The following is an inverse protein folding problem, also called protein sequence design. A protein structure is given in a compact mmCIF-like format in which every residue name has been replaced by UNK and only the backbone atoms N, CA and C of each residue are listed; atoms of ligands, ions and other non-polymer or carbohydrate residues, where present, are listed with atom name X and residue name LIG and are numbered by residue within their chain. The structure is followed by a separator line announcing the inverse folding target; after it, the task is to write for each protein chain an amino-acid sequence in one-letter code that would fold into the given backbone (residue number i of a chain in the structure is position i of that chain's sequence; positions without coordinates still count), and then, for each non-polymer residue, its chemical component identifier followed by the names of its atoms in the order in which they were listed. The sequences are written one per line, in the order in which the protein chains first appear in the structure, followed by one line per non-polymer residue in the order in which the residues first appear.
data_IF_142131918132
#
_entry.id   IF_142131918132
#
_cell.length_a   1.000
_cell.length_b   1.000
_cell.length_c   1.000
_cell.angle_alpha   90.00
_cell.angle_beta   90.00
_cell.angle_gamma   90.00
#
_symmetry.space_group_name_H-M   'P 1'
#
loop_
_entity.id
_entity.type
_entity.pdbx_description
1 polymer ?
#
# COMPACT_ATOMS: atom_id res chain seq x y z
N UNK A 1 -3.81 -10.67 29.96
CA UNK A 1 -4.96 -11.50 29.04
C UNK A 1 -4.65 -11.18 27.34
N UNK A 2 -3.77 -11.52 26.46
CA UNK A 2 -4.14 -11.10 25.75
C UNK A 2 -5.08 -11.23 24.45
N UNK A 3 -5.82 -10.05 24.06
CA UNK A 3 -7.51 -10.25 23.61
C UNK A 3 -7.66 -9.66 21.96
N UNK A 4 -7.88 -10.57 21.33
CA UNK A 4 -8.04 -10.17 20.00
C UNK A 4 -8.88 -9.38 19.45
N UNK A 5 -9.55 -8.90 20.41
CA UNK A 5 -10.46 -7.97 20.17
C UNK A 5 -10.32 -6.63 19.71
N UNK A 6 -10.22 -6.48 18.33
CA UNK A 6 -9.06 -5.25 18.01
C UNK A 6 -10.37 -4.11 18.08
N UNK A 7 -11.43 -3.52 18.57
CA UNK A 7 -11.93 -2.78 18.95
C UNK A 7 -11.85 -2.38 20.28
N UNK A 8 -11.62 -3.46 21.71
CA UNK A 8 -10.86 -3.38 22.87
C UNK A 8 -9.46 -2.46 22.64
N UNK A 9 -8.85 -3.13 22.07
CA UNK A 9 -7.38 -2.59 21.77
C UNK A 9 -7.21 -1.42 21.40
N UNK A 10 -8.30 -0.87 20.15
CA UNK A 10 -7.69 0.34 19.28
C UNK A 10 -8.58 1.44 19.73
N UNK A 11 -9.67 1.32 20.28
CA UNK A 11 -10.55 2.49 21.13
C UNK A 11 -9.80 3.43 22.07
N UNK A 12 -9.28 2.76 23.41
CA UNK A 12 -8.27 4.08 23.61
C UNK A 12 -7.81 4.46 23.24
N UNK A 13 -7.04 4.29 22.11
CA UNK A 13 -5.89 4.97 21.14
C UNK A 13 -6.73 5.94 20.45
N UNK A 14 -7.70 5.50 19.54
CA UNK A 14 -8.46 6.43 18.36
C UNK A 14 -10.18 7.05 18.48
N UNK A 15 -10.32 6.53 20.27
CA UNK A 15 -11.52 7.23 20.23
C UNK A 15 -12.31 6.66 18.68
N UNK A 16 -13.32 7.19 18.93
CA UNK A 16 -14.45 7.34 17.65
C UNK A 16 -13.96 8.29 16.57
N UNK A 17 -13.08 7.45 15.75
CA UNK A 17 -12.10 7.98 14.97
C UNK A 17 -12.48 7.41 13.24
N UNK A 18 -12.14 7.56 12.15
CA UNK A 18 -12.00 6.76 11.06
C UNK A 18 -10.59 6.07 11.10
N UNK A 19 -9.81 6.32 11.57
CA UNK A 19 -8.47 5.48 12.36
C UNK A 19 -9.01 4.24 13.10
N UNK A 20 -9.93 4.34 14.33
CA UNK A 20 -10.70 3.55 14.40
C UNK A 20 -11.17 2.24 13.62
N UNK A 21 -12.13 2.93 12.85
CA UNK A 21 -12.46 2.11 11.37
C UNK A 21 -11.94 1.42 10.65
N UNK A 22 -10.64 2.34 10.29
CA UNK A 22 -9.71 1.36 9.69
C UNK A 22 -9.26 0.30 10.22
N UNK A 23 -8.36 0.41 11.52
CA UNK A 23 -7.77 -0.89 12.19
C UNK A 23 -8.89 -1.75 12.75
N UNK A 24 -10.09 -1.39 12.83
CA UNK A 24 -10.93 -2.86 12.78
C UNK A 24 -11.30 -3.71 11.40
N UNK A 25 -12.04 -2.72 10.24
CA UNK A 25 -12.62 -3.10 9.85
C UNK A 25 -11.64 -4.05 8.25
N UNK A 26 -9.84 -3.39 8.23
CA UNK A 26 -9.08 -3.61 7.21
C UNK A 26 -8.97 -5.12 7.48
N UNK A 27 -8.39 -5.69 6.29
CA UNK A 27 -7.83 -6.70 6.29
C UNK A 27 -7.25 -7.14 7.00
N UNK A 28 -6.03 -6.93 7.56
CA UNK A 28 -4.92 -6.99 8.71
C UNK A 28 -5.42 -7.32 9.85
N UNK A 29 -6.59 -6.70 10.04
CA UNK A 29 -7.14 -6.85 11.53
C UNK A 29 -8.14 -7.63 11.77
N UNK A 30 -8.59 -7.95 10.96
CA UNK A 30 -9.66 -8.83 11.07
C UNK A 30 -9.26 -10.52 11.32
N UNK A 31 -10.77 -11.32 11.97
CA UNK A 31 -10.57 -12.67 11.86
C UNK A 31 -11.76 -12.89 10.74
N UNK A 32 -11.61 -14.61 10.87
CA UNK A 32 -12.63 -15.21 9.96
C UNK A 32 -14.30 -14.41 10.85
N UNK A 33 -14.90 -14.51 9.84
CA UNK A 33 -15.75 -14.77 8.97
C UNK A 33 -15.52 -13.39 7.56
N UNK A 34 -14.97 -12.73 8.33
CA UNK A 34 -14.97 -11.41 7.69
C UNK A 34 -13.65 -11.41 6.79
N UNK A 35 -12.65 -11.44 7.63
CA UNK A 35 -10.97 -11.66 6.44
C UNK A 35 -11.36 -12.62 5.72
N UNK A 36 -11.89 -13.45 5.57
CA UNK A 36 -11.97 -14.60 4.72
C UNK A 36 -12.92 -14.41 3.67
N UNK A 37 -13.93 -13.30 3.75
CA UNK A 37 -15.10 -13.08 2.60
C UNK A 37 -14.26 -11.84 1.61
N UNK A 38 -13.57 -11.02 2.58
CA UNK A 38 -12.48 -9.56 1.94
C UNK A 38 -11.60 -10.16 1.01
N UNK A 39 -10.72 -11.27 1.82
CA UNK A 39 -9.73 -11.99 1.29
C UNK A 39 -10.15 -12.44 -0.24
N UNK A 40 -11.19 -13.34 0.02
CA UNK A 40 -11.29 -13.78 -1.43
C UNK A 40 -11.98 -12.84 -2.82
N UNK A 41 -12.64 -11.89 -2.45
CA UNK A 41 -12.61 -10.64 -2.95
C UNK A 41 -11.59 -10.51 -3.30
N UNK A 42 -10.72 -9.81 -2.68
CA UNK A 42 -9.20 -8.85 -3.36
C UNK A 42 -8.55 -10.44 -4.05
N UNK A 43 -8.14 -11.30 -4.07
CA UNK A 43 -7.53 -12.19 -4.50
C UNK A 43 -7.02 -12.52 -6.33
N UNK A 44 -8.67 -11.76 -6.53
CA UNK A 44 -8.50 -12.47 -8.25
C UNK A 44 -7.84 -11.01 -8.94
N UNK A 45 -7.19 -9.78 -7.97
CA UNK A 45 -6.67 -8.73 -8.33
C UNK A 45 -4.99 -8.76 -8.39
N UNK A 46 -5.24 -9.80 -6.79
CA UNK A 46 -3.09 -10.21 -6.34
C UNK A 46 -3.10 -11.12 -6.71
N UNK A 47 -3.33 -12.34 -7.70
CA UNK A 47 -3.17 -13.95 -7.68
C UNK A 47 -1.29 -13.95 -8.85
N UNK A 48 -1.10 -14.64 -8.87
CA UNK A 48 -0.38 -15.22 -9.73
C UNK A 48 0.02 -14.67 -11.18
N UNK A 49 -1.45 -14.52 -11.90
CA UNK A 49 -1.43 -14.62 -12.99
C UNK A 49 -1.30 -12.87 -13.29
N UNK A 50 -1.71 -12.50 -12.35
CA UNK A 50 -2.03 -10.86 -12.35
C UNK A 50 -0.56 -9.93 -11.72
N UNK A 51 -0.27 -10.74 -10.68
CA UNK A 51 1.88 -9.98 -10.61
C UNK A 51 2.38 -10.23 -12.33
N UNK A 52 2.09 -11.84 -12.60
CA UNK A 52 2.84 -11.37 -14.14
C UNK A 52 2.88 -10.71 -14.61
N UNK A 53 1.37 -10.14 -15.13
CA UNK A 53 0.85 -9.06 -15.80
C UNK A 53 1.88 -7.68 -15.83
N UNK A 54 1.84 -7.51 -14.48
CA UNK A 54 2.69 -6.46 -13.75
C UNK A 54 3.98 -6.44 -14.02
N UNK A 55 4.80 -7.42 -14.07
CA UNK A 55 6.23 -7.54 -14.19
C UNK A 55 6.81 -6.71 -15.67
N UNK A 56 6.15 -7.04 -17.12
CA UNK A 56 6.66 -5.98 -17.98
C UNK A 56 6.91 -4.26 -17.78
N UNK A 57 5.60 -4.09 -16.93
CA UNK A 57 5.66 -2.82 -16.48
C UNK A 57 6.29 -2.29 -15.20
N UNK A 58 7.00 -3.23 -14.48
CA UNK A 58 7.66 -2.84 -13.46
C UNK A 58 8.76 -2.74 -13.85
N UNK A 59 9.14 -3.71 -15.22
CA UNK A 59 11.09 -3.38 -15.70
C UNK A 59 11.11 -2.25 -16.44
N UNK A 60 9.96 -1.62 -17.09
CA UNK A 60 9.83 -0.54 -17.76
C UNK A 60 9.87 0.93 -16.99
N UNK A 61 9.24 0.91 -15.36
CA UNK A 61 9.23 1.66 -14.74
C UNK A 61 10.68 1.78 -14.09
N UNK A 62 11.46 0.83 -13.74
CA UNK A 62 12.57 0.18 -13.37
C UNK A 62 13.91 1.13 -14.05
N UNK A 63 13.69 0.51 -15.69
CA UNK A 63 14.75 1.36 -16.57
C UNK A 63 14.09 3.01 -16.51
N UNK A 64 13.31 3.63 -16.51
CA UNK A 64 13.05 4.75 -16.45
C UNK A 64 13.46 5.45 -15.24
N UNK A 65 13.23 5.10 -13.91
CA UNK A 65 13.86 5.44 -12.97
C UNK A 65 15.58 5.31 -12.44
N UNK A 66 16.02 4.32 -13.55
CA UNK A 66 17.52 4.47 -13.82
C UNK A 66 18.18 5.77 -14.42
N UNK A 67 17.45 5.76 -15.74
CA UNK A 67 17.60 6.81 -16.76
C UNK A 67 17.47 7.91 -16.10
N UNK A 68 16.41 8.30 -15.30
CA UNK A 68 16.65 9.55 -14.48
C UNK A 68 17.81 9.88 -13.67
N UNK A 69 18.43 8.51 -13.09
CA UNK A 69 19.36 9.00 -12.18
C UNK A 69 20.38 8.93 -13.26
N UNK A 70 20.87 9.08 -14.35
CA UNK A 70 22.25 9.07 -14.81
C UNK A 70 22.76 10.57 -15.28
N UNK A 71 21.38 11.38 -15.17
CA UNK A 71 21.46 13.32 -15.13
C UNK A 71 22.36 13.80 -13.93
N UNK A 72 22.13 12.65 -12.53
CA UNK A 72 21.92 13.58 -11.31
C UNK A 72 23.14 13.38 -11.37
N UNK A 73 24.18 14.74 -10.25
CA UNK A 73 25.21 14.14 -9.89
C UNK A 73 25.44 13.76 -8.33
N UNK A 74 24.49 13.91 -7.33
CA UNK A 74 24.05 13.25 -6.83
C UNK A 74 22.80 12.37 -6.79
N UNK A 75 22.92 10.98 -5.97
CA UNK A 75 21.48 10.48 -6.17
C UNK A 75 21.18 10.24 -5.02
N UNK A 76 19.45 10.00 -4.06
CA UNK A 76 19.28 9.79 -2.97
C UNK A 76 18.86 8.38 -3.24
N UNK A 77 19.17 7.12 -3.42
CA UNK A 77 18.33 5.88 -3.45
C UNK A 77 17.24 5.84 -3.15
N UNK A 78 16.76 6.22 -2.01
CA UNK A 78 15.49 5.69 -1.42
C UNK A 78 14.31 6.90 -1.78
N UNK A 79 15.03 8.16 -2.03
CA UNK A 79 14.03 9.40 -2.72
C UNK A 79 14.06 9.03 -3.89
N UNK A 80 14.89 8.99 -4.86
CA UNK A 80 14.88 8.76 -6.32
C UNK A 80 14.14 7.75 -7.02
N UNK A 81 14.53 6.30 -6.43
CA UNK A 81 14.31 5.05 -6.31
C UNK A 81 13.47 4.38 -6.02
N UNK A 82 13.78 3.69 -4.57
CA UNK A 82 13.14 2.67 -4.07
C UNK A 82 12.04 3.03 -3.73
N UNK A 83 11.52 4.33 -3.33
CA UNK A 83 10.81 4.76 -2.81
C UNK A 83 9.22 5.24 -3.51
N UNK A 84 9.65 5.49 -5.49
CA UNK A 84 8.55 5.36 -6.32
C UNK A 84 8.36 4.13 -6.53
N UNK A 85 8.91 3.13 -6.52
CA UNK A 85 8.86 1.99 -7.37
C UNK A 85 7.32 1.25 -6.44
N UNK A 86 7.23 1.37 -5.12
CA UNK A 86 5.96 0.52 -4.73
C UNK A 86 4.53 1.93 -5.04
N UNK A 87 5.21 2.91 -4.81
CA UNK A 87 3.86 4.30 -5.21
C UNK A 87 2.97 3.91 -6.74
N UNK A 88 4.06 3.98 -7.79
CA UNK A 88 3.73 3.29 -9.18
C UNK A 88 3.03 2.10 -9.08
N UNK A 89 4.04 0.98 -8.47
CA UNK A 89 2.70 -0.25 -8.50
C UNK A 89 1.50 -0.33 -8.12
N UNK A 90 1.04 0.26 -6.76
CA UNK A 90 0.02 0.19 -6.20
C UNK A 90 -0.84 1.82 -7.05
N UNK A 91 -0.70 2.54 -7.41
CA UNK A 91 -0.92 3.11 -8.37
C UNK A 91 -1.58 2.77 -9.86
N UNK A 92 -0.74 2.18 -10.21
CA UNK A 92 -1.03 1.14 -11.44
C UNK A 92 -2.35 0.04 -10.94
N UNK A 93 -2.47 -0.59 -9.87
CA UNK A 93 -3.40 -1.49 -9.48
C UNK A 93 -4.61 -0.72 -9.53
N UNK A 94 -4.37 -0.10 -9.16
CA UNK A 94 -5.54 1.01 -8.33
C UNK A 94 -6.50 1.53 -9.26
N UNK A 95 -5.66 1.91 -10.43
CA UNK A 95 -6.18 2.12 -12.22
C UNK A 95 -5.87 3.87 -11.55
N UNK A 96 -5.27 4.65 -10.71
CA UNK A 96 -4.89 6.04 -10.25
C UNK A 96 -3.74 6.68 -11.34
N UNK A 97 -4.11 7.67 -11.88
CA UNK A 97 -3.43 8.38 -12.85
C UNK A 97 -1.96 9.23 -12.40
N UNK A 98 -1.50 9.17 -12.42
CA UNK A 98 0.19 9.13 -12.12
C UNK A 98 0.48 11.08 -11.60
N UNK A 99 -0.21 11.69 -12.04
CA UNK A 99 -0.26 13.36 -11.53
C UNK A 99 -0.68 13.27 -10.15
N UNK A 100 -2.04 11.83 -9.54
CA UNK A 100 -2.42 11.46 -8.66
C UNK A 100 -1.45 11.20 -7.46
N UNK A 101 -0.43 10.42 -7.61
CA UNK A 101 -0.18 9.64 -7.01
C UNK A 101 0.57 10.18 -5.28
N UNK A 102 0.83 11.30 -6.19
CA UNK A 102 2.12 11.80 -5.41
C UNK A 102 1.75 11.74 -3.39
N UNK A 103 0.24 11.82 -3.19
CA UNK A 103 -0.13 11.74 -2.13
C UNK A 103 0.12 10.47 -0.89
N UNK A 104 0.13 9.61 -2.03
CA UNK A 104 -0.59 7.99 -1.76
C UNK A 104 0.42 7.35 -0.42
N UNK A 105 1.93 7.92 -0.30
CA UNK A 105 2.55 7.41 0.49
C UNK A 105 2.71 8.41 1.98
N UNK A 106 2.58 9.65 1.35
CA UNK A 106 2.02 10.47 2.72
C UNK A 106 1.00 10.10 3.89
N UNK A 107 0.12 9.60 3.10
CA UNK A 107 -1.66 9.14 3.88
C UNK A 107 -0.97 7.60 4.54
N UNK A 108 -0.24 7.02 3.54
CA UNK A 108 -0.17 5.41 3.81
C UNK A 108 0.27 5.60 5.30
N UNK A 109 1.56 5.96 5.75
CA UNK A 109 2.87 6.57 6.86
C UNK A 109 1.56 7.36 7.81
N UNK A 110 0.66 8.26 8.02
CA UNK A 110 0.33 8.65 8.45
C UNK A 110 -1.04 7.91 9.40
N UNK A 111 -1.90 6.88 8.30
CA UNK A 111 -2.30 5.51 8.51
C UNK A 111 -1.68 4.85 9.24
N UNK A 112 -0.76 4.07 8.90
CA UNK A 112 0.00 3.27 9.47
C UNK A 112 0.80 3.55 11.10
N UNK A 113 1.29 4.94 11.09
CA UNK A 113 2.11 5.13 12.34
C UNK A 113 1.62 6.18 13.12
N UNK A 114 0.14 6.26 12.84
CA UNK A 114 -0.97 6.72 14.12
C UNK A 114 -1.09 5.76 15.15
#
# INVERSE_FOLDING_TARGET
RTSSDKKAEFTPKFGDSPLLEHHTTSLVFNDPPLHTRVRRLIMGALNQRAIKRMEEGLVHLIGELLDQMEDLSEVDIIGDFASRIPIEVIGNLLDIPRDERQPLRAWSLAILSA
#
